data_IF_826556199202
#
_entry.id   IF_826556199202
#
_cell.length_a   1.000
_cell.length_b   1.000
_cell.length_c   1.000
_cell.angle_alpha   90.00
_cell.angle_beta   90.00
_cell.angle_gamma   90.00
#
_symmetry.space_group_name_H-M   'P 1'
#
loop_
_entity.id
_entity.type
_entity.pdbx_description
1 polymer ?
#
# COMPACT_ATOMS: atom_id res chain seq x y z
N UNK A 1 -7.27 25.72 -9.03
CA UNK A 1 -8.06 24.86 -8.94
C UNK A 1 -7.23 23.76 -9.45
N UNK A 2 -6.01 23.57 -9.41
CA UNK A 2 -5.33 22.23 -9.83
C UNK A 2 -4.24 21.12 -9.13
N UNK A 3 -4.70 21.00 -7.58
CA UNK A 3 -4.27 20.64 -6.46
C UNK A 3 -4.76 18.71 -7.04
N UNK A 4 -5.93 18.56 -7.22
CA UNK A 4 -6.84 17.65 -6.71
C UNK A 4 -6.01 16.18 -8.09
N UNK A 5 -5.54 16.77 -9.41
CA UNK A 5 -4.55 15.77 -10.14
C UNK A 5 -3.37 15.40 -9.48
N UNK A 6 -2.67 16.56 -9.07
CA UNK A 6 -1.33 16.17 -8.82
C UNK A 6 -0.97 15.43 -7.21
N UNK A 7 -2.54 15.60 -6.86
CA UNK A 7 -2.51 14.67 -5.48
C UNK A 7 -2.50 13.05 -5.46
N UNK A 8 -3.30 12.69 -6.47
CA UNK A 8 -3.97 11.73 -6.98
C UNK A 8 -2.70 10.98 -7.80
N UNK A 9 -2.09 11.30 -8.56
CA UNK A 9 -0.91 10.93 -9.35
C UNK A 9 0.22 10.77 -8.80
N UNK A 10 0.45 11.59 -7.67
CA UNK A 10 2.15 11.59 -7.42
C UNK A 10 2.41 11.34 -6.00
N UNK A 11 1.32 12.40 -5.44
CA UNK A 11 1.59 12.80 -3.62
C UNK A 11 1.24 11.15 -2.93
N UNK A 12 -0.46 10.47 -3.80
CA UNK A 12 -0.66 9.34 -3.27
C UNK A 12 0.05 7.96 -3.45
N UNK A 13 0.37 7.42 -4.46
CA UNK A 13 1.74 6.87 -4.78
C UNK A 13 2.87 6.90 -4.19
N UNK A 14 3.68 7.93 -4.25
CA UNK A 14 4.57 8.50 -2.97
C UNK A 14 4.40 8.33 -1.40
N UNK A 15 3.07 8.99 -1.05
CA UNK A 15 2.83 8.64 0.24
C UNK A 15 2.89 7.35 0.69
N UNK A 16 2.05 6.13 -0.35
CA UNK A 16 1.61 4.76 -0.03
C UNK A 16 3.25 3.64 -0.01
N UNK A 17 4.17 4.45 -0.74
CA UNK A 17 5.61 4.02 -1.45
C UNK A 17 6.37 4.53 -0.15
N UNK A 18 5.88 5.39 0.68
CA UNK A 18 6.54 5.89 2.07
C UNK A 18 5.90 4.59 2.90
N UNK A 19 4.79 4.81 3.17
CA UNK A 19 3.97 3.27 4.27
C UNK A 19 4.81 2.29 4.07
N UNK A 20 4.85 1.59 3.01
CA UNK A 20 5.51 0.45 2.89
C UNK A 20 6.57 0.30 2.81
N UNK A 21 7.69 1.49 2.91
CA UNK A 21 9.12 1.64 3.26
C UNK A 21 9.39 1.15 4.83
N UNK A 22 8.44 1.99 5.32
CA UNK A 22 8.56 2.80 6.34
C UNK A 22 7.98 1.18 7.56
N UNK A 23 6.77 0.49 7.09
CA UNK A 23 6.37 -0.49 7.72
C UNK A 23 6.95 -1.27 7.63
N UNK A 24 7.68 -1.88 6.24
CA UNK A 24 8.85 -3.10 6.14
C UNK A 24 10.20 -2.98 6.33
N UNK A 25 10.45 -1.71 7.01
CA UNK A 25 11.74 -1.35 7.81
C UNK A 25 11.12 -1.28 9.21
N UNK A 26 9.60 -1.19 9.85
CA UNK A 26 10.09 -1.54 11.13
C UNK A 26 9.83 -2.55 11.55
N UNK A 27 9.40 -3.62 10.79
CA UNK A 27 9.06 -4.51 10.49
C UNK A 27 10.61 -6.09 10.48
N UNK A 28 11.55 -5.38 10.19
CA UNK A 28 12.96 -5.55 10.05
C UNK A 28 13.61 -5.51 11.59
N UNK A 29 13.43 -4.15 11.90
CA UNK A 29 13.64 -3.72 13.19
C UNK A 29 12.82 -5.01 14.38
N UNK A 30 11.78 -5.11 14.48
CA UNK A 30 11.00 -5.97 15.45
C UNK A 30 11.49 -7.22 14.97
N UNK A 31 12.09 -7.70 13.93
CA UNK A 31 12.23 -9.27 13.88
C UNK A 31 13.68 -9.12 13.81
N UNK A 32 14.80 -8.20 14.31
CA UNK A 32 16.50 -8.10 14.61
C UNK A 32 15.81 -8.35 16.26
N UNK A 33 15.11 -7.85 16.45
CA UNK A 33 15.13 -7.33 18.30
C UNK A 33 14.19 -8.77 18.71
N UNK A 34 13.61 -9.58 17.66
CA UNK A 34 13.69 -10.82 18.01
C UNK A 34 14.16 -11.82 17.99
N UNK A 35 15.45 -11.71 17.52
CA UNK A 35 16.67 -12.53 17.33
C UNK A 35 16.08 -13.52 15.98
N UNK A 36 15.39 -13.13 14.83
CA UNK A 36 15.06 -13.44 13.41
C UNK A 36 15.96 -12.95 12.66
N UNK A 37 16.54 -13.50 11.64
CA UNK A 37 17.21 -13.13 10.45
C UNK A 37 16.01 -13.04 9.50
N UNK A 38 15.78 -11.69 9.55
CA UNK A 38 15.51 -11.25 8.29
C UNK A 38 15.45 -10.57 6.92
N UNK A 39 17.15 -10.31 7.02
CA UNK A 39 17.97 -10.16 5.69
C UNK A 39 17.86 -11.19 4.71
N UNK A 40 17.90 -10.91 3.70
CA UNK A 40 17.75 -11.27 2.20
C UNK A 40 19.04 -10.77 1.63
N UNK A 41 19.89 -11.34 0.72
CA UNK A 41 20.87 -11.39 0.01
C UNK A 41 20.40 -10.87 -1.13
N UNK A 42 21.66 -10.04 -2.02
CA UNK A 42 21.04 -9.20 -2.96
C UNK A 42 20.08 -9.16 -3.95
N UNK A 43 19.80 -10.42 -4.02
CA UNK A 43 18.70 -11.02 -5.01
C UNK A 43 17.21 -10.76 -4.30
N UNK A 44 17.15 -10.69 -3.01
CA UNK A 44 16.00 -10.55 -2.12
C UNK A 44 15.72 -8.80 -2.47
N UNK A 45 16.95 -7.96 -2.21
CA UNK A 45 16.73 -6.84 -2.59
C UNK A 45 16.48 -5.78 -3.71
N UNK A 46 17.04 -6.59 -4.66
CA UNK A 46 16.19 -6.54 -6.30
C UNK A 46 14.73 -6.92 -6.31
N UNK A 47 14.39 -8.20 -5.84
CA UNK A 47 12.74 -8.55 -5.77
C UNK A 47 12.40 -7.61 -5.25
N UNK A 48 12.41 -7.06 -4.19
CA UNK A 48 11.83 -6.39 -3.42
C UNK A 48 11.60 -4.98 -4.48
N UNK A 49 12.74 -4.36 -4.58
CA UNK A 49 12.81 -3.19 -5.59
C UNK A 49 11.94 -3.36 -6.70
N UNK A 50 11.77 -4.43 -7.28
CA UNK A 50 10.80 -4.64 -8.63
C UNK A 50 9.41 -4.09 -8.47
N UNK A 51 9.04 -5.12 -7.62
CA UNK A 51 7.82 -5.63 -6.83
C UNK A 51 7.12 -4.10 -6.14
N UNK A 52 8.16 -3.20 -5.10
CA UNK A 52 7.93 -1.85 -4.69
C UNK A 52 7.87 -0.91 -6.31
N UNK A 53 8.39 -1.09 -7.18
CA UNK A 53 8.43 -0.22 -8.52
C UNK A 53 6.52 -0.53 -9.29
N UNK A 54 6.77 -1.82 -9.33
CA UNK A 54 4.90 -2.33 -9.81
C UNK A 54 4.04 -1.68 -9.13
N UNK A 55 4.57 -1.75 -7.82
CA UNK A 55 2.98 -1.13 -6.57
C UNK A 55 3.02 0.11 -7.01
N UNK A 56 4.17 1.11 -7.15
CA UNK A 56 3.94 2.31 -7.61
C UNK A 56 3.27 2.63 -8.95
N UNK A 57 3.55 2.20 -10.06
CA UNK A 57 2.74 1.96 -11.44
C UNK A 57 1.27 1.95 -11.11
N UNK A 58 0.97 0.75 -10.42
CA UNK A 58 -0.32 0.10 -10.29
C UNK A 58 -1.00 1.47 -9.40
N UNK A 59 -0.70 1.94 -8.89
CA UNK A 59 -0.72 3.14 -7.26
C UNK A 59 -1.17 4.12 -8.26
N UNK A 60 -0.15 4.52 -9.47
CA UNK A 60 -0.33 5.90 -10.49
C UNK A 60 -1.48 5.93 -11.20
N UNK A 61 -1.56 3.82 -11.53
CA UNK A 61 -2.91 3.90 -12.64
C UNK A 61 -3.95 3.78 -11.70
N UNK A 62 -4.02 3.33 -10.56
CA UNK A 62 -5.46 3.72 -9.35
C UNK A 62 -5.59 5.25 -9.63
N UNK A 63 -4.47 6.07 -9.71
CA UNK A 63 -5.14 7.55 -9.83
C UNK A 63 -5.52 8.23 -10.86
N UNK A 64 -5.08 7.39 -11.74
CA UNK A 64 -5.76 8.00 -13.28
C UNK A 64 -7.03 7.46 -13.26
N UNK A 65 -7.13 6.39 -12.51
CA UNK A 65 -8.78 5.57 -12.79
C UNK A 65 -9.94 6.34 -11.85
N UNK A 66 -9.24 6.86 -11.00
CA UNK A 66 -9.86 8.09 -10.11
C UNK A 66 -10.30 9.66 -10.50
N UNK A 67 -9.36 9.44 -11.01
CA UNK A 67 -9.52 10.86 -11.82
C UNK A 67 -10.61 10.95 -13.02
N UNK A 68 -10.68 9.85 -13.71
CA UNK A 68 -11.36 9.71 -14.96
C UNK A 68 -12.56 9.42 -14.40
N UNK A 69 -12.88 8.53 -13.13
CA UNK A 69 -14.23 7.66 -12.52
C UNK A 69 -14.18 7.73 -11.19
N UNK A 70 -14.38 8.81 -10.28
CA UNK A 70 -14.35 9.01 -8.76
C UNK A 70 -14.78 8.38 -7.78
N UNK A 71 -16.37 7.86 -8.47
CA UNK A 71 -17.36 6.64 -7.77
C UNK A 71 -16.47 5.42 -7.78
N UNK A 72 -15.72 5.16 -8.25
CA UNK A 72 -15.03 4.15 -8.34
C UNK A 72 -13.55 3.74 -7.55
N UNK A 73 -13.37 5.00 -6.60
CA UNK A 73 -11.89 4.52 -5.74
C UNK A 73 -11.76 3.53 -4.63
N UNK A 74 -13.09 3.07 -4.31
CA UNK A 74 -12.67 2.18 -3.33
C UNK A 74 -12.74 0.49 -3.88
N UNK A 75 -13.42 0.50 -5.47
CA UNK A 75 -13.44 -0.46 -6.09
C UNK A 75 -12.14 -1.02 -7.15
N UNK A 76 -11.03 0.49 -7.10
CA UNK A 76 -10.22 0.47 -7.70
C UNK A 76 -8.85 0.17 -6.72
N UNK A 77 -9.12 0.84 -5.35
CA UNK A 77 -8.06 0.62 -4.35
C UNK A 77 -8.07 -1.17 -4.38
N UNK A 78 -9.47 -1.82 -4.06
CA UNK A 78 -9.68 -3.20 -3.93
C UNK A 78 -9.06 -4.00 -4.88
N UNK A 79 -8.77 -3.81 -6.36
CA UNK A 79 -8.53 -4.22 -7.35
C UNK A 79 -7.25 -4.28 -7.40
N UNK A 80 -6.43 -3.19 -7.06
CA UNK A 80 -4.97 -2.96 -7.23
C UNK A 80 -4.46 -3.67 -5.72
N UNK A 81 -5.12 -4.23 -4.93
CA UNK A 81 -5.10 -5.19 -3.78
C UNK A 81 -4.81 -6.34 -3.87
N UNK A 82 -5.73 -6.94 -4.88
CA UNK A 82 -6.20 -8.16 -4.94
C UNK A 82 -5.26 -8.54 -6.23
N UNK A 83 -4.90 -7.90 -7.32
CA UNK A 83 -4.24 -7.40 -8.39
C UNK A 83 -2.74 -8.16 -7.81
N UNK A 84 -1.93 -6.95 -6.59
CA UNK A 84 -0.48 -6.82 -6.70
C UNK A 84 -0.38 -8.23 -5.26
N UNK A 85 -1.64 -8.63 -4.70
CA UNK A 85 -1.55 -10.04 -3.99
C UNK A 85 -1.73 -11.11 -4.37
N UNK A 86 -2.50 -11.12 -5.51
CA UNK A 86 -2.58 -12.34 -6.37
C UNK A 86 -0.77 -12.56 -7.23
N UNK A 87 -0.50 -11.31 -7.58
CA UNK A 87 0.78 -11.41 -8.54
C UNK A 87 2.13 -11.57 -7.64
N UNK A 88 1.83 -11.56 -6.25
CA UNK A 88 3.14 -11.71 -5.46
C UNK A 88 2.83 -13.15 -4.79
N UNK A 89 1.71 -13.43 -4.72
CA UNK A 89 0.96 -14.92 -4.51
C UNK A 89 1.58 -15.89 -5.17
N UNK A 90 1.33 -15.67 -7.10
CA UNK A 90 1.88 -16.39 -7.63
C UNK A 90 3.25 -16.70 -8.21
N UNK A 91 4.13 -15.44 -7.48
CA UNK A 91 5.63 -15.45 -7.66
C UNK A 91 6.33 -16.30 -6.14
N UNK A 92 5.82 -17.13 -5.56
CA UNK A 92 5.97 -17.77 -4.23
C UNK A 92 6.17 -18.99 -4.81
N UNK A 93 7.53 -19.13 -4.71
CA UNK A 93 8.48 -20.45 -4.98
C UNK A 93 9.10 -20.18 -6.71
N UNK A 94 8.90 -19.42 -7.11
CA UNK A 94 9.90 -18.91 -8.73
C UNK A 94 10.84 -18.19 -8.37
N UNK A 95 10.83 -17.60 -7.30
CA UNK A 95 12.44 -16.90 -6.72
C UNK A 95 12.41 -16.68 -5.71
N UNK A 96 13.74 -17.26 -5.51
CA UNK A 96 14.57 -17.76 -4.13
C UNK A 96 14.24 -16.30 -2.81
N UNK A 97 14.25 -15.33 -3.94
CA UNK A 97 13.54 -14.26 -2.72
C UNK A 97 11.97 -14.72 -1.90
N UNK A 98 11.52 -15.62 -2.42
CA UNK A 98 9.99 -15.61 -1.84
C UNK A 98 10.27 -17.02 -0.96
N UNK A 99 11.13 -17.62 -0.76
CA UNK A 99 11.03 -19.00 -0.13
C UNK A 99 11.27 -19.05 1.06
N UNK A 100 10.91 -18.18 1.97
CA UNK A 100 10.22 -17.51 3.44
C UNK A 100 9.07 -16.95 3.29
N UNK A 101 7.84 -18.25 3.20
CA UNK A 101 6.65 -17.94 3.47
C UNK A 101 6.21 -16.24 4.18
N UNK A 102 6.76 -16.58 5.36
CA UNK A 102 6.48 -14.99 6.82
C UNK A 102 6.89 -13.94 6.00
N UNK A 103 7.83 -13.78 4.73
CA UNK A 103 8.19 -12.64 4.82
C UNK A 103 7.43 -11.65 3.84
N UNK A 104 6.82 -12.83 2.94
CA UNK A 104 6.30 -12.80 1.76
C UNK A 104 4.63 -12.18 2.59
N UNK A 105 4.06 -12.94 3.66
CA UNK A 105 3.24 -12.67 3.93
C UNK A 105 3.45 -10.93 4.63
N UNK A 106 4.07 -10.58 5.50
CA UNK A 106 4.67 -9.55 5.80
C UNK A 106 4.55 -8.53 5.16
N UNK A 107 4.90 -8.59 3.75
CA UNK A 107 5.45 -7.88 2.48
C UNK A 107 3.68 -7.18 2.32
N UNK A 108 2.87 -8.21 2.18
CA UNK A 108 1.03 -8.53 1.46
C UNK A 108 0.67 -7.53 2.60
N UNK A 109 0.98 -7.80 3.91
CA UNK A 109 0.65 -7.02 4.90
C UNK A 109 0.60 -5.54 5.04
N UNK A 110 2.21 -5.14 4.69
CA UNK A 110 2.49 -3.62 4.68
C UNK A 110 1.81 -3.36 3.05
N UNK A 111 1.61 -3.95 2.21
CA UNK A 111 0.92 -3.07 1.07
C UNK A 111 -0.53 -2.80 1.27
N UNK A 112 -0.94 -3.95 1.82
CA UNK A 112 -2.55 -3.38 1.79
C UNK A 112 -2.57 -2.44 3.53
N UNK A 113 -1.66 -2.65 4.27
CA UNK A 113 -1.73 -1.39 5.01
C UNK A 113 -1.63 -0.15 4.60
N UNK A 114 -1.07 0.13 3.64
CA UNK A 114 -0.23 1.25 2.88
C UNK A 114 -1.55 1.77 1.39
N UNK A 115 -2.20 0.73 1.36
CA UNK A 115 -3.35 1.21 0.31
C UNK A 115 -4.45 1.43 1.24
N UNK A 116 -4.79 0.79 2.54
CA UNK A 116 -6.17 0.72 3.22
C UNK A 116 -5.90 2.10 4.12
N UNK A 117 -5.30 2.17 4.56
CA UNK A 117 -4.57 3.45 6.24
C UNK A 117 -5.10 4.49 5.14
N UNK A 118 -4.59 5.32 4.04
CA UNK A 118 -5.18 6.47 3.81
C UNK A 118 -6.57 6.47 3.57
N UNK A 119 -7.08 5.29 2.54
CA UNK A 119 -8.34 5.68 2.61
C UNK A 119 -9.53 5.77 3.61
N UNK A 120 -8.94 4.65 4.69
CA UNK A 120 -9.97 4.48 6.05
C UNK A 120 -9.60 6.00 6.86
N UNK A 121 -8.98 6.39 6.83
CA UNK A 121 -8.55 7.61 7.61
C UNK A 121 -9.27 8.88 6.72
N UNK A 122 -9.20 8.73 5.52
CA UNK A 122 -9.97 10.08 5.00
C UNK A 122 -11.68 10.08 4.93
N UNK A 123 -11.83 8.39 4.89
CA UNK A 123 -13.57 8.42 5.60
C UNK A 123 -13.81 8.01 6.65
N UNK A 124 -12.51 8.25 7.96
CA UNK A 124 -13.05 8.60 9.30
C UNK A 124 -13.07 10.02 9.57
N UNK A 125 -12.22 10.85 8.96
CA UNK A 125 -12.58 12.42 8.62
C UNK A 125 -13.95 12.78 8.69
N UNK A 126 -14.21 11.97 7.14
CA UNK A 126 -15.34 12.38 6.58
C UNK A 126 -16.41 12.41 7.44
N UNK A 127 -17.02 10.95 8.31
CA UNK A 127 -17.60 10.89 8.94
C UNK A 127 -17.41 11.59 10.27
N UNK A 128 -16.64 11.78 10.69
CA UNK A 128 -16.16 12.62 12.36
C UNK A 128 -16.95 14.38 11.61
N UNK A 129 -16.79 15.10 10.40
CA UNK A 129 -17.48 15.82 10.32
C UNK A 129 -18.64 15.42 10.10
N UNK A 130 -19.35 15.02 9.56
CA UNK A 130 -20.74 14.86 9.38
C UNK A 130 -21.28 14.60 10.48
N UNK A 131 -20.71 13.80 11.84
CA UNK A 131 -21.22 13.90 13.33
C UNK A 131 -21.13 15.52 13.73
N UNK A 132 -20.05 16.13 13.10
CA UNK A 132 -20.08 17.33 14.32
C UNK A 132 -20.80 18.40 13.68
N UNK A 133 -21.29 18.38 12.28
CA UNK A 133 -22.10 19.01 11.76
C UNK A 133 -23.47 18.77 12.27
N UNK A 134 -24.03 17.33 11.94
CA UNK A 134 -25.20 17.17 13.10
C UNK A 134 -25.38 17.58 14.59
N UNK A 135 -24.63 17.89 15.20
CA UNK A 135 -24.36 18.20 16.49
C UNK A 135 -24.76 19.78 16.95
N UNK A 136 -24.67 20.73 15.90
CA UNK A 136 -25.05 21.97 15.87
C UNK A 136 -26.66 22.52 15.59
N UNK A 137 -27.47 21.97 15.95
CA UNK A 137 -28.96 22.03 15.83
C UNK A 137 -29.82 21.77 17.19
N UNK A 138 -29.25 22.55 18.73
CA UNK A 138 -30.12 22.31 19.45
C UNK A 138 -30.21 23.95 20.05
#
# INVERSE_FOLDING_TARGET
>A
MTLRPLHLLLLQPLLRLFMLVALYSLGHLVAEGAGRAFRGGYGWALTLWLWSAGFVVLSALEGLLVLALPRFAVRAALLVSVVFVGATALAIGYTGAWAHPYRLAYYQLCVLAAVWLPLGLCQWRAAAKVKVGNGQGY
#
